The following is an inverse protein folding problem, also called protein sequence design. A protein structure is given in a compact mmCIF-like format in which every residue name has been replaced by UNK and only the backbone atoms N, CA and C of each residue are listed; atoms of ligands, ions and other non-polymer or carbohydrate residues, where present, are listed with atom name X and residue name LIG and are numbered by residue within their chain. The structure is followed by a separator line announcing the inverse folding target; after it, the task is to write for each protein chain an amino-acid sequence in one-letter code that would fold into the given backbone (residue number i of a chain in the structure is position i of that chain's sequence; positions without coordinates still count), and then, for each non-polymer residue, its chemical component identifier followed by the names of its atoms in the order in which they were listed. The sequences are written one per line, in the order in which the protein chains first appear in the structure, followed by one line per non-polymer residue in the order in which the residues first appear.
data_IF_149314446847
#
_entry.id   IF_149314446847
#
_cell.length_a   1.000
_cell.length_b   1.000
_cell.length_c   1.000
_cell.angle_alpha   90.00
_cell.angle_beta   90.00
_cell.angle_gamma   90.00
#
_symmetry.space_group_name_H-M   'P 1'
#
loop_
_entity.id
_entity.type
_entity.pdbx_description
1 polymer ?
#
# COMPACT_ATOMS: atom_id res chain seq x y z
N UNK A 1 -12.41 0.02 -24.19
CA UNK A 1 -13.05 0.78 -23.45
C UNK A 1 -12.31 0.10 -22.29
N UNK A 2 -11.38 0.89 -21.55
CA UNK A 2 -10.84 0.23 -20.27
C UNK A 2 -12.23 -0.58 -19.17
N UNK A 3 -11.60 -1.42 -19.10
CA UNK A 3 -12.57 -2.22 -18.03
C UNK A 3 -12.49 -1.45 -16.48
N UNK A 4 -13.76 -1.64 -15.92
CA UNK A 4 -13.91 -1.23 -14.21
C UNK A 4 -12.88 -2.27 -13.62
N UNK A 5 -11.95 -1.85 -12.90
CA UNK A 5 -11.16 -2.38 -11.92
C UNK A 5 -11.64 -2.06 -10.32
N UNK A 6 -12.41 -1.44 -9.90
CA UNK A 6 -13.00 -0.90 -8.63
C UNK A 6 -13.51 -0.01 -8.91
N UNK A 7 -15.20 -0.23 -8.52
CA UNK A 7 -15.99 0.05 -8.23
C UNK A 7 -16.60 0.54 -6.38
N UNK A 8 -16.63 1.94 -6.33
CA UNK A 8 -17.33 2.21 -5.17
C UNK A 8 -18.93 3.01 -5.45
N UNK A 9 -19.77 2.26 -4.48
CA UNK A 9 -21.33 2.46 -4.70
C UNK A 9 -21.87 3.36 -3.05
N UNK A 10 -22.30 4.57 -3.46
CA UNK A 10 -23.09 4.74 -1.73
C UNK A 10 -22.12 4.87 -0.64
N UNK A 11 -20.49 4.67 -0.90
CA UNK A 11 -19.76 4.57 0.28
C UNK A 11 -19.60 5.69 1.00
N UNK A 12 -20.03 4.84 2.42
CA UNK A 12 -20.27 6.34 3.91
C UNK A 12 -19.06 5.49 4.71
N UNK A 13 -18.13 6.34 5.25
CA UNK A 13 -17.55 5.66 6.43
C UNK A 13 -17.33 7.52 7.60
N UNK A 14 -17.55 7.13 8.68
CA UNK A 14 -17.99 7.03 10.22
C UNK A 14 -16.46 6.45 10.94
N UNK A 15 -16.24 7.73 11.59
CA UNK A 15 -15.07 7.43 12.87
C UNK A 15 -16.28 7.30 14.03
N UNK A 16 -16.86 6.71 14.88
CA UNK A 16 -17.74 6.91 16.21
C UNK A 16 -18.75 7.62 15.01
N UNK A 17 -19.30 9.06 15.84
CA UNK A 17 -20.20 9.95 15.30
C UNK A 17 -19.80 11.03 14.61
N UNK A 18 -18.75 10.94 13.77
CA UNK A 18 -17.99 11.46 12.87
C UNK A 18 -18.08 11.11 11.53
N UNK A 19 -18.53 11.36 10.40
CA UNK A 19 -18.79 10.88 9.03
C UNK A 19 -17.35 11.50 8.48
N UNK A 20 -16.86 10.68 7.91
CA UNK A 20 -15.67 11.43 7.16
C UNK A 20 -15.76 10.81 5.18
N UNK A 21 -16.40 10.49 5.07
CA UNK A 21 -16.75 9.90 3.67
C UNK A 21 -18.54 9.50 3.73
N UNK A 22 -19.22 10.85 2.44
CA UNK A 22 -20.29 10.75 1.91
C UNK A 22 -20.52 10.54 0.86
N UNK A 23 -21.46 9.42 0.63
CA UNK A 23 -21.99 8.78 -0.47
C UNK A 23 -21.27 9.18 -1.87
N UNK A 24 -19.65 8.14 -1.58
CA UNK A 24 -19.15 7.97 -2.13
C UNK A 24 -19.13 7.26 -3.94
N UNK A 25 -19.44 7.33 -4.94
CA UNK A 25 -19.22 6.95 -5.93
C UNK A 25 -17.89 7.32 -7.10
N UNK A 26 -17.84 6.08 -7.26
CA UNK A 26 -16.19 6.30 -7.97
C UNK A 26 -15.44 5.22 -8.86
N UNK A 27 -15.76 5.07 -9.66
CA UNK A 27 -15.31 4.14 -10.88
C UNK A 27 -13.82 4.08 -11.31
N UNK A 28 -13.19 2.81 -10.82
CA UNK A 28 -11.62 3.08 -11.21
C UNK A 28 -11.05 1.79 -12.06
N UNK A 29 -10.55 2.37 -13.53
CA UNK A 29 -9.92 1.41 -14.18
C UNK A 29 -8.76 0.52 -14.42
N UNK A 30 -9.08 -0.68 -14.69
CA UNK A 30 -7.80 -1.18 -14.83
C UNK A 30 -6.44 -0.81 -15.89
N UNK A 31 -5.24 -0.97 -15.37
CA UNK A 31 -3.95 -0.36 -16.01
C UNK A 31 -3.89 1.37 -16.47
N UNK A 32 -4.70 2.12 -15.45
CA UNK A 32 -4.78 3.20 -15.19
C UNK A 32 -4.03 3.39 -13.78
N UNK A 33 -3.24 5.35 -13.89
CA UNK A 33 -3.14 5.64 -12.72
C UNK A 33 -4.03 6.46 -12.13
N UNK A 34 -4.60 6.43 -11.22
CA UNK A 34 -5.43 7.59 -10.74
C UNK A 34 -5.03 8.29 -9.17
N UNK A 35 -4.97 9.90 -9.34
CA UNK A 35 -4.92 10.29 -8.51
C UNK A 35 -5.63 10.89 -7.84
N UNK A 36 -5.86 10.77 -6.21
CA UNK A 36 -7.18 11.95 -5.48
C UNK A 36 -6.44 12.88 -5.45
N UNK A 37 -7.29 14.03 -5.28
CA UNK A 37 -6.72 15.70 -4.96
C UNK A 37 -7.90 15.94 -4.25
N UNK A 38 -7.04 16.79 -3.06
CA UNK A 38 -7.78 17.49 -2.38
C UNK A 38 -7.01 18.01 -1.10
N UNK A 39 -7.59 19.24 -0.52
CA UNK A 39 -7.31 19.51 1.05
C UNK A 39 -7.16 18.08 2.14
N UNK A 40 -6.12 18.32 2.94
CA UNK A 40 -5.89 17.87 4.17
C UNK A 40 -6.93 17.58 5.21
N UNK A 41 -7.74 16.34 5.62
CA UNK A 41 -8.65 15.80 6.02
C UNK A 41 -9.86 15.32 4.39
N UNK A 42 -9.74 15.91 4.13
CA UNK A 42 -11.00 15.46 2.83
C UNK A 42 -11.29 13.96 2.95
N UNK A 43 -10.53 13.19 3.19
CA UNK A 43 -11.31 11.41 3.26
C UNK A 43 -10.17 10.52 2.31
N UNK A 44 -9.41 11.60 1.52
CA UNK A 44 -8.47 10.59 0.17
C UNK A 44 -7.81 9.17 1.53
N UNK A 45 -7.36 8.94 2.54
CA UNK A 45 -6.49 8.08 2.71
C UNK A 45 -7.77 7.22 3.42
N UNK A 46 -8.73 8.15 3.84
CA UNK A 46 -10.09 6.91 4.55
C UNK A 46 -10.49 6.34 3.10
N UNK A 47 -11.15 7.15 1.81
CA UNK A 47 -11.22 6.14 1.03
C UNK A 47 -10.22 4.95 0.57
N UNK A 48 -9.06 5.24 0.32
CA UNK A 48 -8.10 4.60 -0.03
C UNK A 48 -8.37 2.99 1.05
N UNK A 49 -8.19 3.35 1.75
CA UNK A 49 -8.34 2.11 3.16
C UNK A 49 -9.16 1.64 3.16
N UNK A 50 -10.28 2.10 2.77
CA UNK A 50 -11.31 1.32 2.41
C UNK A 50 -11.28 -0.01 1.09
N UNK A 51 -10.47 0.37 0.41
CA UNK A 51 -10.07 -0.20 -0.80
C UNK A 51 -9.44 -1.40 -0.16
N UNK A 52 -8.60 -1.97 0.60
CA UNK A 52 -8.63 -3.08 1.35
C UNK A 52 -7.95 -3.16 2.30
N UNK A 53 -9.63 -2.60 3.27
CA UNK A 53 -10.42 -3.32 4.25
C UNK A 53 -9.44 -3.14 5.41
N UNK A 54 -8.15 -1.89 4.94
CA UNK A 54 -7.46 -1.66 6.27
C UNK A 54 -7.94 -1.06 7.51
N UNK A 55 -9.08 -0.11 7.31
CA UNK A 55 -10.09 0.84 8.10
C UNK A 55 -11.18 -0.26 9.74
N UNK A 56 -11.02 -1.53 8.96
CA UNK A 56 -11.52 -2.71 10.19
C UNK A 56 -10.34 -2.86 10.89
N UNK A 57 -9.08 -2.25 11.06
CA UNK A 57 -8.34 -2.37 12.27
C UNK A 57 -8.11 -1.30 13.15
N UNK A 58 -9.56 -0.64 12.76
CA UNK A 58 -9.99 1.15 13.79
C UNK A 58 -11.40 0.33 13.98
N UNK A 59 -11.49 0.18 15.45
CA UNK A 59 -12.57 -0.34 16.05
C UNK A 59 -13.94 0.38 16.10
N UNK A 60 -14.10 1.73 16.24
CA UNK A 60 -14.70 2.93 16.07
C UNK A 60 -14.90 3.35 14.33
N UNK A 61 -14.28 2.78 13.52
CA UNK A 61 -14.50 2.66 11.78
C UNK A 61 -15.83 1.82 11.62
N UNK A 62 -16.90 2.41 11.29
CA UNK A 62 -18.13 2.27 9.98
C UNK A 62 -18.06 2.33 8.97
N UNK A 63 -18.05 1.22 7.72
CA UNK A 63 -17.96 1.78 6.50
C UNK A 63 -19.41 1.23 6.12
N UNK A 64 -19.93 1.69 5.24
CA UNK A 64 -21.35 1.28 4.59
C UNK A 64 -21.28 1.52 3.40
N UNK A 65 -22.17 0.97 2.26
CA UNK A 65 -22.09 1.10 1.06
C UNK A 65 -21.50 -0.35 0.25
N UNK A 66 -21.11 -0.11 -0.98
CA UNK A 66 -20.38 -1.26 -1.52
C UNK A 66 -19.21 -0.66 -2.12
N UNK A 67 -18.14 -1.55 -1.86
CA UNK A 67 -16.97 -1.42 -2.97
C UNK A 67 -16.47 -3.40 -3.53
N UNK A 68 -16.57 -3.23 -4.72
CA UNK A 68 -16.44 -3.81 -5.57
C UNK A 68 -15.27 -4.34 -6.28
N UNK A 69 -14.34 -4.78 -6.68
CA UNK A 69 -12.98 -5.35 -7.32
C UNK A 69 -13.28 -6.44 -8.27
N UNK A 70 -13.09 -6.34 -9.37
CA UNK A 70 -13.45 -7.14 -10.65
C UNK A 70 -14.86 -7.74 -10.52
N UNK A 71 -15.71 -6.68 -10.18
CA UNK A 71 -17.42 -7.35 -9.33
C UNK A 71 -17.30 -8.43 -8.51
N UNK A 72 -16.43 -8.36 -7.43
CA UNK A 72 -16.60 -9.10 -6.05
C UNK A 72 -16.52 -8.00 -5.18
N UNK A 73 -17.87 -8.30 -4.27
CA UNK A 73 -18.09 -7.23 -3.22
C UNK A 73 -16.68 -7.59 -2.01
N UNK A 74 -16.47 -6.74 -1.55
CA UNK A 74 -14.84 -6.80 -1.18
C UNK A 74 -15.16 -6.69 1.00
N UNK A 75 -16.78 -5.91 0.98
CA UNK A 75 -17.36 -5.93 2.52
C UNK A 75 -17.79 -7.29 2.81
N UNK A 76 -17.71 -7.98 1.94
CA UNK A 76 -18.87 -9.32 2.52
C UNK A 76 -17.79 -9.96 3.94
N UNK A 77 -18.40 -9.98 4.75
CA UNK A 77 -17.95 -10.89 6.28
C UNK A 77 -17.42 -12.30 5.69
N UNK A 78 -17.74 -13.11 4.35
CA UNK A 78 -16.91 -14.61 4.16
C UNK A 78 -15.73 -13.96 3.07
N UNK A 79 -15.96 -12.71 3.16
CA UNK A 79 -14.46 -12.42 1.95
C UNK A 79 -12.90 -12.90 2.85
N UNK A 80 -11.94 -13.66 2.23
CA UNK A 80 -10.78 -13.78 2.75
C UNK A 80 -10.07 -12.32 2.77
N UNK A 81 -9.98 -11.65 3.71
CA UNK A 81 -9.45 -10.44 3.81
C UNK A 81 -7.97 -10.63 4.04
N UNK A 82 -7.23 -11.53 3.83
CA UNK A 82 -5.87 -11.97 3.80
C UNK A 82 -5.24 -12.19 1.95
N UNK A 83 -6.20 -12.77 1.42
CA UNK A 83 -6.04 -13.06 -0.08
C UNK A 83 -6.65 -11.37 -0.95
N UNK A 84 -7.48 -10.82 -0.10
CA UNK A 84 -7.72 -9.24 -0.96
C UNK A 84 -6.32 -8.44 -0.96
N UNK A 85 -5.77 -8.25 0.46
CA UNK A 85 -4.60 -7.62 0.79
C UNK A 85 -3.57 -8.20 0.34
N UNK A 86 -3.67 -9.35 -0.50
CA UNK A 86 -2.43 -9.89 -1.31
C UNK A 86 -2.60 -9.17 -2.86
N UNK A 87 -3.73 -9.23 -3.33
CA UNK A 87 -4.37 -8.39 -4.36
C UNK A 87 -4.30 -6.88 -4.42
N UNK A 88 -3.79 -6.20 -3.35
CA UNK A 88 -4.26 -4.82 -3.12
C UNK A 88 -3.45 -4.56 -2.26
N UNK A 89 -2.17 -4.42 -2.40
CA UNK A 89 -0.96 -3.82 -2.22
C UNK A 89 -0.91 -2.14 -1.57
N UNK A 90 -0.55 -1.81 0.02
CA UNK A 90 -0.65 -0.56 0.11
C UNK A 90 0.81 -0.43 0.72
N UNK A 91 1.33 0.74 0.38
CA UNK A 91 2.59 1.96 0.73
C UNK A 91 1.64 3.36 1.23
N UNK A 92 1.99 3.30 3.09
CA UNK A 92 1.67 3.80 3.85
C UNK A 92 2.65 5.27 3.74
N UNK A 93 1.74 6.62 4.23
CA UNK A 93 2.77 7.87 4.32
C UNK A 93 3.97 7.94 5.43
N UNK A 94 3.48 7.13 6.14
CA UNK A 94 5.15 6.74 6.97
C UNK A 94 5.77 6.04 6.62
N UNK A 95 7.05 5.93 6.15
CA UNK A 95 8.04 4.48 5.91
C UNK A 95 7.53 3.57 7.02
N UNK A 96 7.16 2.18 6.87
CA UNK A 96 7.39 1.32 8.26
C UNK A 96 8.01 0.25 8.07
N UNK A 97 9.27 0.01 8.08
CA UNK A 97 10.00 -0.87 7.54
C UNK A 97 9.81 -1.95 8.94
N UNK A 98 9.76 -3.40 8.33
CA UNK A 98 9.28 -4.29 9.42
C UNK A 98 10.89 -4.29 10.36
N UNK A 99 11.17 -4.60 11.58
CA UNK A 99 12.45 -4.70 12.34
C UNK A 99 12.88 -5.83 12.23
N UNK A 100 13.14 -6.27 10.64
CA UNK A 100 13.71 -7.34 10.26
C UNK A 100 14.91 -6.89 9.09
N UNK A 101 15.94 -7.93 8.43
CA UNK A 101 16.73 -7.02 7.24
C UNK A 101 16.11 -6.81 5.78
N UNK A 102 16.75 -6.30 5.52
CA UNK A 102 16.29 -5.81 4.28
C UNK A 102 15.83 -7.04 2.79
N UNK A 103 16.28 -7.54 3.14
CA UNK A 103 15.81 -9.13 2.35
C UNK A 103 14.45 -9.76 3.23
N UNK A 104 14.78 -9.78 4.14
CA UNK A 104 13.33 -10.27 5.12
C UNK A 104 12.43 -9.27 4.88
N UNK A 105 12.38 -8.03 4.76
CA UNK A 105 11.23 -6.96 4.70
C UNK A 105 10.75 -7.44 3.51
N UNK A 106 10.93 -7.76 2.51
CA UNK A 106 10.62 -8.33 0.84
C UNK A 106 10.28 -9.38 0.79
N UNK A 107 10.88 -10.44 1.49
CA UNK A 107 10.54 -11.59 1.29
C UNK A 107 9.47 -12.28 1.66
N UNK A 108 8.75 -11.80 2.93
CA UNK A 108 8.09 -11.98 4.36
C UNK A 108 6.65 -12.14 3.52
N UNK A 109 6.50 -11.62 2.69
CA UNK A 109 4.82 -11.54 2.18
C UNK A 109 5.24 -12.79 0.72
N UNK A 110 5.99 -12.65 -0.05
CA UNK A 110 6.26 -14.03 -0.84
C UNK A 110 6.34 -15.35 -0.25
N UNK A 111 7.37 -15.41 1.16
CA UNK A 111 7.06 -17.13 1.58
C UNK A 111 5.60 -17.73 2.60
N UNK A 112 4.40 -16.14 2.94
CA UNK A 112 3.24 -16.43 3.77
C UNK A 112 2.27 -16.92 2.80
N UNK A 113 3.11 -16.12 1.31
CA UNK A 113 1.63 -16.68 0.27
C UNK A 113 2.10 -17.57 -0.87
N UNK A 114 2.59 -18.40 -0.21
CA UNK A 114 3.77 -19.95 -0.70
C UNK A 114 4.60 -19.19 -2.43
N UNK A 115 4.72 -17.79 -2.67
CA UNK A 115 5.19 -17.13 -3.68
C UNK A 115 6.99 -17.34 -3.41
N UNK A 116 7.27 -18.59 -3.83
CA UNK A 116 8.90 -18.62 -3.52
C UNK A 116 8.90 -19.84 -2.29
N UNK A 117 9.06 -21.26 -2.78
CA UNK A 117 9.32 -21.94 -2.47
C UNK A 117 11.01 -22.74 -2.00
N UNK A 118 11.84 -22.05 -3.03
CA UNK A 118 13.04 -22.46 -2.49
C UNK A 118 14.01 -20.59 -2.17
N UNK A 119 14.81 -21.04 -2.16
CA UNK A 119 15.80 -19.76 -1.79
C UNK A 119 16.37 -18.95 -3.14
N UNK A 120 16.47 -19.98 -4.12
CA UNK A 120 16.98 -19.03 -5.13
C UNK A 120 15.26 -18.40 -5.73
N UNK A 121 13.67 -19.12 -5.45
CA UNK A 121 12.94 -18.17 -6.64
C UNK A 121 12.51 -16.79 -5.13
N UNK A 122 12.94 -16.65 -4.44
CA UNK A 122 13.22 -15.76 -3.29
C UNK A 122 14.07 -14.43 -3.18
N UNK A 123 15.36 -15.12 -3.60
CA UNK A 123 16.51 -14.46 -4.00
C UNK A 123 16.12 -13.32 -5.63
N UNK A 124 15.46 -14.14 -6.41
CA UNK A 124 15.06 -13.32 -7.75
C UNK A 124 13.64 -12.30 -7.46
N UNK A 125 12.86 -12.89 -6.11
CA UNK A 125 11.79 -11.88 -6.01
C UNK A 125 12.44 -10.51 -5.58
N UNK A 126 12.84 -10.91 -4.55
CA UNK A 126 13.81 -9.90 -3.77
C UNK A 126 15.25 -9.13 -4.61
N UNK A 127 15.87 -9.08 -5.42
CA UNK A 127 16.53 -8.79 -6.55
C UNK A 127 15.83 -7.74 -7.62
N UNK A 128 14.63 -8.19 -8.06
CA UNK A 128 13.74 -7.89 -8.78
C UNK A 128 12.66 -6.76 -8.41
N UNK A 129 12.37 -7.04 -6.98
CA UNK A 129 11.74 -5.98 -6.30
C UNK A 129 12.33 -4.50 -6.03
N UNK A 130 13.50 -5.13 -5.50
CA UNK A 130 14.21 -3.47 -5.35
C UNK A 130 14.84 -3.09 -6.59
N UNK A 131 15.50 -3.64 -7.71
CA UNK A 131 15.31 -2.73 -8.65
C UNK A 131 14.22 -1.91 -9.31
N UNK A 132 12.78 -2.52 -9.23
CA UNK A 132 12.01 -2.07 -9.37
C UNK A 132 11.60 -0.86 -8.79
N UNK A 133 11.78 -0.79 -7.24
CA UNK A 133 12.22 0.02 -6.20
C UNK A 133 13.02 0.92 -6.42
N UNK A 134 13.61 1.10 -7.40
CA UNK A 134 14.86 1.70 -7.78
C UNK A 134 15.77 1.68 -6.20
N UNK A 135 16.34 0.60 -5.38
CA UNK A 135 16.73 0.61 -4.34
C UNK A 135 17.93 -0.16 -4.28
N UNK A 136 18.02 -1.22 -5.03
CA UNK A 136 18.84 -2.81 -5.47
C UNK A 136 20.42 -2.17 -5.42
N UNK A 137 20.97 -1.66 -6.30
CA UNK A 137 22.18 -0.14 -6.04
C UNK A 137 22.38 -0.18 -5.07
N UNK A 138 21.86 0.36 -3.91
CA UNK A 138 22.31 0.86 -3.27
C UNK A 138 22.32 0.17 -1.80
N UNK A 139 21.75 -1.19 -2.03
CA UNK A 139 21.51 -2.28 -0.92
C UNK A 139 22.15 -3.59 -1.29
N UNK A 140 22.23 -3.97 -2.33
CA UNK A 140 23.22 -5.40 -2.83
C UNK A 140 23.66 -5.93 -2.08
N UNK A 141 24.38 -5.18 -1.52
CA UNK A 141 26.00 -5.73 -0.43
C UNK A 141 25.28 -5.68 0.69
N UNK A 142 24.27 -5.37 1.39
CA UNK A 142 23.79 -5.60 2.63
C UNK A 142 22.43 -5.60 3.25
N UNK A 143 22.00 -6.35 2.08
CA UNK A 143 20.68 -6.92 2.69
C UNK A 143 20.32 -7.81 3.75
N UNK A 144 21.40 -8.22 4.60
CA UNK A 144 21.53 -8.82 5.99
C UNK A 144 21.02 -8.05 7.54
N UNK A 145 21.15 -6.42 6.52
CA UNK A 145 21.35 -5.31 7.37
C UNK A 145 19.72 -4.78 7.64
N UNK A 146 19.73 -4.49 9.14
CA UNK A 146 18.34 -3.95 9.16
C UNK A 146 17.71 -2.83 8.65
N UNK A 147 16.64 -3.38 7.76
CA UNK A 147 15.74 -2.27 7.22
C UNK A 147 15.44 -1.47 7.69
N UNK A 148 15.39 -0.76 8.69
CA UNK A 148 15.20 0.08 9.70
C UNK A 148 16.12 1.29 10.15
N UNK A 149 17.22 0.96 9.59
CA UNK A 149 18.88 1.61 9.51
C UNK A 149 19.05 1.93 8.24
N UNK A 150 17.83 2.62 7.36
CA UNK A 150 18.26 3.16 5.79
C UNK A 150 17.87 4.09 6.19
N UNK A 151 17.81 5.53 5.12
CA UNK A 151 17.06 6.77 5.60
C UNK A 151 16.37 6.95 5.29
N UNK A 152 15.16 7.70 5.24
CA UNK A 152 13.81 7.74 5.41
C UNK A 152 12.90 7.74 4.18
N UNK A 153 14.00 7.91 2.85
CA UNK A 153 13.66 7.66 1.41
C UNK A 153 13.91 6.59 0.80
N UNK A 154 14.95 5.88 1.57
CA UNK A 154 15.09 4.10 1.31
C UNK A 154 14.17 3.65 2.05
N UNK A 155 14.10 3.82 3.46
CA UNK A 155 12.89 3.19 4.00
C UNK A 155 11.42 3.06 3.12
N UNK A 156 11.48 3.91 2.09
CA UNK A 156 10.28 4.57 1.03
C UNK A 156 10.55 3.20 0.47
N UNK A 157 11.23 3.54 -0.54
CA UNK A 157 11.68 2.47 -1.56
C UNK A 157 11.47 1.30 -1.15
N UNK A 158 12.04 0.90 0.41
CA UNK A 158 11.96 -0.82 0.97
C UNK A 158 10.67 -1.27 0.98
N UNK A 159 9.60 -0.11 1.20
CA UNK A 159 8.35 -0.40 1.62
C UNK A 159 7.77 -0.65 0.37
N UNK A 160 8.02 0.10 -0.57
CA UNK A 160 7.51 -0.12 -1.80
C UNK A 160 7.85 -1.45 -2.59
N UNK A 161 8.99 -1.61 -2.37
CA UNK A 161 10.00 -3.28 -3.40
C UNK A 161 8.77 -4.61 -1.92
N UNK A 162 8.71 -3.93 -0.96
CA UNK A 162 7.56 -5.06 0.14
C UNK A 162 6.50 -5.21 -1.01
N UNK A 163 5.73 -3.85 -0.75
CA UNK A 163 4.41 -3.95 -1.65
C UNK A 163 4.27 -4.78 -3.13
N UNK A 164 5.02 -4.03 -3.78
CA UNK A 164 5.16 -4.97 -4.66
C UNK A 164 5.95 -6.65 -5.20
N UNK A 165 6.58 -7.15 -3.83
CA UNK A 165 6.97 -8.39 -4.09
C UNK A 165 6.21 -9.59 -4.38
N UNK A 166 4.73 -9.46 -4.05
CA UNK A 166 3.59 -10.35 -4.01
C UNK A 166 3.11 -9.90 -5.39
N UNK A 167 3.28 -9.23 -5.83
CA UNK A 167 2.80 -9.17 -7.53
C UNK A 167 1.52 -8.86 -7.21
N UNK A 168 1.18 -7.82 -6.53
CA UNK A 168 -0.35 -7.19 -6.45
C UNK A 168 -1.00 -6.73 -7.47
N UNK A 169 -2.45 -6.96 -8.07
CA UNK A 169 -3.28 -6.34 -9.07
C UNK A 169 -3.06 -4.50 -8.83
N UNK A 170 -3.28 -4.14 -7.72
CA UNK A 170 -3.70 -3.12 -7.15
C UNK A 170 -2.40 -2.41 -6.51
N UNK A 171 -2.12 -1.44 -6.50
CA UNK A 171 -1.43 -0.69 -5.48
C UNK A 171 -1.84 0.87 -5.08
N UNK A 172 -2.24 1.04 -4.12
CA UNK A 172 -2.76 1.53 -3.20
C UNK A 172 -1.29 2.38 -2.94
N UNK A 173 -1.59 4.08 -3.11
CA UNK A 173 -0.40 5.11 -2.34
C UNK A 173 -1.16 6.00 -1.40
N UNK A 174 -0.76 6.41 -0.28
CA UNK A 174 -1.32 7.55 0.60
C UNK A 174 0.14 7.99 0.88
N UNK A 175 -0.18 9.75 -0.12
CA UNK A 175 0.66 10.56 -0.21
C UNK A 175 2.46 10.04 0.20
N UNK A 176 3.02 9.36 -0.97
CA UNK A 176 4.07 8.66 -1.07
C UNK A 176 5.16 9.81 -1.06
N UNK A 177 4.57 10.71 -1.89
CA UNK A 177 6.02 11.94 -1.86
C UNK A 177 5.88 13.18 -0.60
N UNK A 178 5.62 13.10 0.30
CA UNK A 178 5.54 14.02 1.38
C UNK A 178 7.17 14.03 1.99
N UNK A 179 7.76 13.32 1.50
CA UNK A 179 8.95 13.34 2.82
C UNK A 179 10.57 13.74 2.05
N UNK A 180 9.86 14.28 0.62
CA UNK A 180 10.86 15.56 0.32
C UNK A 180 10.81 16.42 0.47
N UNK A 181 9.62 17.31 0.84
CA UNK A 181 9.48 19.02 1.46
C UNK A 181 9.73 19.34 2.80
N UNK A 182 9.85 18.32 3.25
CA UNK A 182 10.40 18.78 4.46
C UNK A 182 11.88 18.97 4.82
N UNK A 183 12.79 18.11 4.14
CA UNK A 183 14.25 18.00 4.53
C UNK A 183 14.81 19.51 3.24
N UNK A 184 13.65 20.16 2.26
CA UNK A 184 14.09 21.18 1.85
C UNK A 184 13.82 22.53 2.14
N UNK A 185 13.52 22.44 3.72
CA UNK A 185 12.48 23.23 4.12
C UNK A 185 14.21 23.87 4.99
N UNK A 186 14.57 23.30 5.79
CA UNK A 186 15.30 22.98 7.24
C UNK A 186 17.01 23.54 6.66
N UNK A 187 17.09 23.33 5.45
CA UNK A 187 18.55 23.95 4.53
C UNK A 187 18.57 24.99 4.42
N UNK A 188 17.57 26.10 4.62
CA UNK A 188 17.46 27.63 4.14
C UNK A 188 17.82 28.57 5.60
N UNK A 189 18.01 27.97 6.48
CA UNK A 189 18.27 29.08 7.49
C UNK A 189 19.87 28.21 8.32
N UNK A 190 20.91 28.51 7.60
CA UNK A 190 22.15 28.96 8.28
C UNK A 190 22.97 29.57 7.56
#
# INVERSE_FOLDING_TARGET
MNEVKIKSNNLNVFYGDKQALFDVNLDLNEKEVTALIGPSGCGKSTFIRCINRMNDVIDICKVTGNIEIDGVEINDENLDVVSLRERVGMVFQKPNPFPKSIYDNISYGPKIHGKGETKSELDEIVERSLKKAALWEEVKDRLDEPGTGLSGGQQQRLCIARAISVNPEVILMDEPCLLYTSDAADDGYR
#
